data_IF_885196233480
#
_entry.id   IF_885196233480
#
_cell.length_a   1.000
_cell.length_b   1.000
_cell.length_c   1.000
_cell.angle_alpha   90.00
_cell.angle_beta   90.00
_cell.angle_gamma   90.00
#
_symmetry.space_group_name_H-M   'P 1'
#
loop_
_entity.id
_entity.type
_entity.pdbx_description
1 polymer ?
#
# COMPACT_ATOMS: atom_id res chain seq x y z
N UNK A 1 11.01 -18.79 -5.80
CA UNK A 1 10.96 -17.36 -6.29
C UNK A 1 10.00 -16.19 -6.65
N UNK A 2 8.97 -15.79 -5.39
CA UNK A 2 7.97 -14.55 -5.91
C UNK A 2 9.11 -13.29 -6.31
N UNK A 3 8.59 -13.08 -7.54
CA UNK A 3 9.19 -11.66 -7.95
C UNK A 3 8.54 -10.71 -7.17
N UNK A 4 9.63 -10.23 -7.10
CA UNK A 4 9.47 -8.49 -6.31
C UNK A 4 8.19 -7.79 -7.45
N UNK A 5 7.08 -7.39 -7.20
CA UNK A 5 6.00 -6.69 -8.31
C UNK A 5 6.79 -5.52 -8.76
N UNK A 6 7.10 -5.21 -9.94
CA UNK A 6 7.97 -4.05 -11.19
C UNK A 6 7.03 -2.79 -11.09
N UNK A 7 5.59 -3.11 -10.79
CA UNK A 7 3.89 -2.02 -11.21
C UNK A 7 3.45 -2.11 -9.74
N UNK A 8 2.86 -1.18 -9.82
CA UNK A 8 1.93 -0.80 -9.05
C UNK A 8 0.51 -1.36 -8.91
N UNK A 9 0.25 -1.69 -10.17
CA UNK A 9 -0.86 -3.06 -10.33
C UNK A 9 -0.74 -4.11 -10.18
N UNK A 10 0.23 -4.51 -9.86
CA UNK A 10 0.61 -5.68 -9.51
C UNK A 10 0.73 -6.33 -8.16
N UNK A 11 1.16 -5.09 -7.30
CA UNK A 11 1.23 -4.67 -6.03
C UNK A 11 0.12 -4.80 -5.24
N UNK A 12 -0.90 -3.83 -5.93
CA UNK A 12 -2.24 -3.63 -5.80
C UNK A 12 -2.71 -5.48 -5.19
N UNK A 13 -2.85 -6.02 -7.16
CA UNK A 13 -3.13 -7.29 -7.04
C UNK A 13 -2.79 -8.14 -5.91
N UNK A 14 -0.89 -7.89 -5.85
CA UNK A 14 -0.83 -9.32 -4.27
C UNK A 14 -1.43 -8.96 -3.30
N UNK A 15 -1.65 -7.53 -2.90
CA UNK A 15 -2.34 -7.17 -1.62
C UNK A 15 -3.68 -7.33 -1.47
N UNK A 16 -4.52 -7.55 -2.51
CA UNK A 16 -5.42 -7.85 -2.31
C UNK A 16 -5.94 -9.31 -2.01
N UNK A 17 -4.89 -10.16 -2.49
CA UNK A 17 -4.89 -11.67 -2.59
C UNK A 17 -4.41 -12.04 -0.76
N UNK A 18 -3.38 -10.98 -0.14
CA UNK A 18 -3.30 -11.32 1.71
C UNK A 18 -4.04 -10.75 2.32
N UNK A 19 -4.89 -9.67 2.08
CA UNK A 19 -6.00 -9.01 2.66
C UNK A 19 -6.82 -10.26 2.78
N UNK A 20 -7.61 -10.76 1.81
CA UNK A 20 -8.48 -12.08 1.39
C UNK A 20 -8.06 -13.12 2.14
N UNK A 21 -6.78 -13.60 1.89
CA UNK A 21 -6.18 -14.72 3.08
C UNK A 21 -6.37 -14.09 4.73
N UNK A 22 -5.65 -12.92 5.54
CA UNK A 22 -6.04 -12.90 6.31
C UNK A 22 -7.29 -12.41 7.04
N UNK A 23 -8.00 -12.34 6.28
CA UNK A 23 -10.00 -11.86 6.22
C UNK A 23 -10.03 -13.51 6.58
N UNK A 24 -9.91 -14.52 5.36
CA UNK A 24 -10.20 -16.03 5.72
C UNK A 24 -10.26 -16.20 6.93
N UNK A 25 -8.70 -16.10 7.66
CA UNK A 25 -8.03 -16.59 9.26
C UNK A 25 -8.75 -15.81 9.92
N UNK A 26 -9.24 -14.47 9.76
CA UNK A 26 -9.68 -14.10 11.19
C UNK A 26 -10.66 -14.85 12.05
N UNK A 27 -11.08 -15.93 11.69
CA UNK A 27 -12.14 -16.76 12.65
C UNK A 27 -11.00 -17.52 13.96
N UNK A 28 -9.75 -17.51 13.57
CA UNK A 28 -8.60 -18.16 13.96
C UNK A 28 -7.81 -17.12 15.54
N UNK A 29 -8.53 -15.87 15.36
CA UNK A 29 -8.78 -14.75 16.68
C UNK A 29 -9.42 -15.66 17.91
N UNK A 30 -10.43 -16.56 17.52
CA UNK A 30 -11.00 -17.19 18.75
C UNK A 30 -10.50 -17.92 19.56
N UNK A 31 -11.15 -18.09 20.79
CA UNK A 31 -10.54 -18.93 21.78
C UNK A 31 -10.93 -20.36 21.16
N UNK A 32 -11.77 -20.90 20.42
CA UNK A 32 -12.35 -22.20 19.82
C UNK A 32 -12.59 -22.07 18.75
N UNK A 33 -11.96 -22.76 17.65
CA UNK A 33 -11.31 -23.14 16.23
C UNK A 33 -12.09 -23.85 15.84
N UNK A 34 -12.33 -24.30 14.21
CA UNK A 34 -12.90 -25.28 13.51
C UNK A 34 -12.14 -26.49 14.01
N UNK A 35 -12.64 -27.68 14.49
CA UNK A 35 -11.64 -29.08 13.99
C UNK A 35 -12.00 -29.46 13.13
N UNK A 36 -11.40 -30.68 12.74
CA UNK A 36 -11.75 -31.60 11.30
C UNK A 36 -13.57 -31.49 10.94
N UNK A 37 -13.84 -31.88 9.45
CA UNK A 37 -14.60 -31.79 9.20
C UNK A 37 -15.82 -32.79 10.15
N UNK A 38 -16.68 -32.58 10.85
CA UNK A 38 -17.69 -33.01 11.81
C UNK A 38 -17.47 -33.30 13.41
N UNK A 39 -15.98 -32.70 13.61
CA UNK A 39 -15.24 -32.72 14.61
C UNK A 39 -16.24 -31.67 15.34
N UNK A 40 -16.58 -31.33 17.01
CA UNK A 40 -16.33 -30.34 17.96
C UNK A 40 -15.18 -28.87 17.53
N UNK A 41 -15.53 -28.18 18.02
CA UNK A 41 -14.46 -27.11 17.95
C UNK A 41 -13.59 -27.11 18.74
N UNK A 42 -12.45 -27.06 18.99
CA UNK A 42 -11.11 -27.65 19.54
C UNK A 42 -10.41 -26.30 20.19
N UNK A 43 -10.20 -26.67 21.27
CA UNK A 43 -9.27 -25.05 21.70
C UNK A 43 -8.38 -24.50 20.92
N UNK A 44 -8.06 -22.94 20.37
CA UNK A 44 -7.11 -22.94 19.35
C UNK A 44 -5.63 -23.31 19.83
N UNK A 45 -4.60 -23.96 18.66
CA UNK A 45 -3.46 -24.27 18.87
C UNK A 45 -2.78 -23.03 18.34
N UNK A 46 -3.26 -22.06 18.29
CA UNK A 46 -1.97 -20.84 17.44
C UNK A 46 -1.49 -20.24 19.03
N UNK A 47 -0.16 -19.90 18.97
CA UNK A 47 0.35 -18.88 20.40
C UNK A 47 0.05 -17.73 20.43
N UNK A 48 0.04 -17.24 21.19
CA UNK A 48 0.08 -15.43 21.22
C UNK A 48 0.41 -14.93 20.36
N UNK A 49 1.56 -14.47 20.25
CA UNK A 49 2.39 -14.01 19.11
C UNK A 49 1.64 -14.53 17.52
N UNK A 50 1.19 -15.23 17.48
CA UNK A 50 0.55 -16.48 16.11
C UNK A 50 -0.66 -15.02 16.03
N UNK A 51 -1.37 -15.55 17.18
CA UNK A 51 -2.72 -14.59 17.26
C UNK A 51 -2.54 -12.90 17.12
N UNK A 52 -1.66 -12.41 17.64
CA UNK A 52 -0.91 -10.94 17.69
C UNK A 52 -0.95 -11.17 16.12
N UNK A 53 0.43 -11.44 15.64
CA UNK A 53 0.76 -11.39 13.95
C UNK A 53 -1.16 -11.27 12.82
N UNK A 54 -1.64 -12.40 13.60
CA UNK A 54 -2.80 -12.38 12.59
C UNK A 54 -3.68 -11.13 12.75
N UNK A 55 -4.01 -10.64 14.14
CA UNK A 55 -4.71 -9.21 14.49
C UNK A 55 -3.72 -8.32 13.61
N UNK A 56 -2.62 -7.85 13.51
CA UNK A 56 -1.81 -6.50 13.22
C UNK A 56 -2.23 -7.06 11.63
N UNK A 57 -2.01 -8.07 11.00
CA UNK A 57 -2.12 -8.06 9.64
C UNK A 57 -3.62 -7.49 8.98
N UNK A 58 -5.01 -8.12 9.60
CA UNK A 58 -6.04 -7.72 10.09
C UNK A 58 -6.45 -5.83 9.92
N UNK A 59 -5.92 -5.32 10.97
CA UNK A 59 -5.37 -4.07 11.97
C UNK A 59 -4.39 -2.84 9.83
N UNK A 60 -3.90 -3.87 9.74
CA UNK A 60 -2.75 -2.96 8.51
C UNK A 60 -3.39 -3.09 7.48
N UNK A 61 -4.69 -4.14 7.14
CA UNK A 61 -5.80 -3.76 5.77
C UNK A 61 -6.88 -2.52 6.12
N UNK A 62 -7.18 -2.15 7.15
CA UNK A 62 -7.91 -1.27 7.74
C UNK A 62 -7.39 0.49 8.06
N UNK A 63 -6.02 0.06 7.74
CA UNK A 63 -4.83 1.85 8.12
C UNK A 63 -5.70 2.71 6.77
N UNK A 64 -5.17 2.31 5.69
CA UNK A 64 -6.08 3.09 4.53
C UNK A 64 -7.44 3.67 4.44
N UNK A 65 -8.24 2.64 4.68
CA UNK A 65 -9.63 3.69 5.54
C UNK A 65 -9.83 4.39 6.45
N UNK A 66 -8.91 3.90 7.23
CA UNK A 66 -9.40 4.64 8.82
C UNK A 66 -8.50 6.00 8.58
N UNK A 67 -7.44 6.41 7.94
CA UNK A 67 -6.68 7.69 8.05
C UNK A 67 -7.30 8.08 6.93
N UNK A 68 -7.95 7.39 5.98
CA UNK A 68 -9.01 8.62 5.03
C UNK A 68 -9.98 8.88 5.64
N UNK A 69 -10.79 8.19 6.13
CA UNK A 69 -12.01 8.85 6.64
C UNK A 69 -11.35 9.43 7.95
N UNK A 70 -10.50 9.57 8.70
CA UNK A 70 -9.57 10.73 9.57
C UNK A 70 -9.85 12.07 8.88
N UNK A 71 -9.16 11.87 7.41
CA UNK A 71 -9.06 12.82 7.00
C UNK A 71 -9.88 14.21 6.51
N UNK A 72 -11.51 13.25 6.24
CA UNK A 72 -12.33 13.29 5.67
C UNK A 72 -12.96 14.21 6.46
N UNK A 73 -13.72 13.09 7.75
CA UNK A 73 -14.22 14.11 9.08
C UNK A 73 -13.48 15.03 9.45
N UNK A 74 -12.01 15.09 9.66
CA UNK A 74 -11.50 16.25 10.14
C UNK A 74 -11.63 17.22 9.28
N UNK A 75 -11.78 17.59 8.19
CA UNK A 75 -11.98 19.00 7.07
C UNK A 75 -13.25 19.13 7.00
N UNK A 76 -14.38 18.14 7.32
CA UNK A 76 -15.64 18.50 7.17
C UNK A 76 -16.05 19.03 8.67
N UNK A 77 -15.99 18.48 9.99
CA UNK A 77 -16.40 18.19 10.94
C UNK A 77 -15.40 19.35 12.08
N UNK A 78 -13.83 18.87 12.09
CA UNK A 78 -13.00 19.46 12.63
C UNK A 78 -12.28 20.38 12.25
N UNK A 79 -11.21 20.54 12.94
CA UNK A 79 -10.20 21.72 12.93
C UNK A 79 -9.12 20.94 11.60
N UNK A 80 -8.76 21.82 10.35
CA UNK A 80 -8.44 20.64 9.12
C UNK A 80 -7.39 20.69 9.05
N UNK A 81 -6.36 22.06 9.43
CA UNK A 81 -5.51 21.79 9.57
C UNK A 81 -4.41 20.41 10.92
N UNK A 82 -5.16 20.52 11.71
CA UNK A 82 -4.73 19.79 12.90
C UNK A 82 -4.99 17.94 12.51
N UNK A 83 -5.79 17.79 12.03
CA UNK A 83 -6.27 16.30 11.15
C UNK A 83 -5.37 16.07 9.84
N UNK A 84 -5.21 16.69 9.46
CA UNK A 84 -3.76 16.91 8.13
C UNK A 84 -2.79 16.85 8.55
N UNK A 85 -2.27 17.34 9.83
CA UNK A 85 -1.02 16.88 10.14
C UNK A 85 -0.86 16.14 11.00
N UNK A 86 -2.03 15.34 11.84
CA UNK A 86 -2.25 14.23 12.21
C UNK A 86 -1.77 12.71 11.20
N UNK A 87 -2.27 12.84 10.47
CA UNK A 87 -2.42 11.97 9.41
C UNK A 87 -1.43 12.00 8.79
N UNK A 88 -0.36 13.01 8.75
CA UNK A 88 0.95 13.27 8.12
C UNK A 88 1.76 12.43 9.06
N UNK A 89 1.73 13.19 9.94
CA UNK A 89 2.79 12.86 11.27
C UNK A 89 2.14 11.02 12.20
N UNK A 90 1.36 10.62 11.77
CA UNK A 90 1.06 9.02 11.81
C UNK A 90 1.89 7.99 10.97
N UNK A 91 1.62 8.68 9.42
CA UNK A 91 2.67 7.93 8.20
C UNK A 91 3.70 8.35 8.18
N UNK A 92 4.66 9.77 8.61
CA UNK A 92 5.70 10.31 9.14
C UNK A 92 6.60 9.44 10.09
N UNK A 93 6.21 9.33 11.36
CA UNK A 93 6.59 8.78 12.15
C UNK A 93 7.66 7.42 12.28
N UNK A 94 7.14 6.34 12.01
CA UNK A 94 7.90 5.29 11.70
C UNK A 94 9.24 5.47 10.83
N UNK A 95 9.17 6.48 9.49
CA UNK A 95 10.16 7.30 8.71
C UNK A 95 11.13 7.74 9.51
N UNK A 96 10.56 8.74 10.25
CA UNK A 96 11.48 9.56 11.60
C UNK A 96 12.49 8.55 12.41
N UNK A 97 11.64 7.77 12.93
CA UNK A 97 12.31 6.84 13.99
C UNK A 97 13.24 6.36 13.17
N UNK A 98 12.92 5.22 12.10
CA UNK A 98 14.36 4.70 11.28
C UNK A 98 15.24 5.49 11.09
N UNK A 99 15.00 6.86 10.46
CA UNK A 99 16.33 7.46 10.50
C UNK A 99 17.31 8.18 11.14
N UNK A 100 16.63 8.34 12.78
CA UNK A 100 16.80 8.68 14.21
C UNK A 100 17.91 7.42 14.41
N UNK A 101 17.07 6.54 14.34
CA UNK A 101 18.39 5.18 14.78
C UNK A 101 19.21 4.60 13.68
N UNK A 102 19.14 5.47 12.28
CA UNK A 102 20.33 4.80 11.96
C UNK A 102 21.34 6.16 11.83
N UNK A 103 21.00 7.74 12.28
CA UNK A 103 21.47 8.33 12.66
C UNK A 103 21.91 8.39 14.14
N UNK A 104 22.05 7.23 15.26
CA UNK A 104 22.61 6.78 15.58
C UNK A 104 23.39 5.85 16.19
N UNK A 105 23.37 4.52 14.85
CA UNK A 105 23.76 3.10 14.63
C UNK A 105 24.99 3.22 13.71
N UNK A 106 26.27 4.44 14.25
CA UNK A 106 27.12 4.93 12.99
C UNK A 106 28.08 3.60 12.75
N UNK A 107 28.13 2.96 12.14
CA UNK A 107 29.34 2.02 11.65
C UNK A 107 30.62 2.36 11.94
N UNK A 108 31.85 1.95 13.16
CA UNK A 108 32.88 2.50 13.28
C UNK A 108 33.96 2.82 11.87
N UNK A 109 33.81 1.38 10.87
CA UNK A 109 34.47 1.75 9.73
C UNK A 109 33.98 2.78 8.58
N UNK A 110 32.97 3.45 8.78
CA UNK A 110 32.41 4.37 7.75
C UNK A 110 32.71 5.52 8.23
N UNK A 111 33.24 6.54 7.15
CA UNK A 111 33.60 8.07 7.64
C UNK A 111 32.29 8.74 8.32
N UNK A 112 32.26 9.69 8.61
CA UNK A 112 31.15 10.42 8.82
C UNK A 112 30.23 11.18 7.63
N UNK A 113 31.17 11.60 7.14
CA UNK A 113 30.24 12.35 5.43
C UNK A 113 29.25 11.27 4.41
N UNK A 114 29.96 9.94 4.80
CA UNK A 114 29.68 8.77 3.86
C UNK A 114 28.20 8.08 4.89
N UNK A 115 28.67 8.55 5.82
CA UNK A 115 27.23 7.79 6.25
C UNK A 115 25.93 8.64 6.66
N UNK A 116 26.46 10.36 6.81
CA UNK A 116 25.17 11.44 6.63
C UNK A 116 24.73 11.61 5.16
N UNK A 117 25.72 10.91 3.93
CA UNK A 117 25.13 11.17 2.56
C UNK A 117 24.03 9.90 2.68
N UNK A 118 24.20 8.72 2.76
CA UNK A 118 23.56 7.38 3.13
C UNK A 118 21.97 7.50 3.58
N UNK A 119 22.43 8.42 5.19
CA UNK A 119 21.36 8.37 5.68
C UNK A 119 19.88 10.01 4.66
N UNK A 120 21.28 10.54 4.34
CA UNK A 120 19.81 11.71 3.97
C UNK A 120 19.29 11.14 2.08
N UNK A 121 20.21 10.11 1.81
CA UNK A 121 19.60 9.79 0.35
C UNK A 121 18.52 8.49 1.13
N UNK A 122 18.35 7.68 2.39
CA UNK A 122 17.90 6.81 3.07
C UNK A 122 16.39 7.84 3.24
N UNK A 123 16.45 8.57 4.30
CA UNK A 123 15.26 9.55 4.45
C UNK A 123 14.76 10.05 3.15
N UNK A 124 15.21 10.68 1.62
CA UNK A 124 14.72 11.01 0.71
C UNK A 124 13.87 9.96 0.32
N UNK A 125 14.24 8.97 0.50
CA UNK A 125 13.23 7.38 -0.52
C UNK A 125 12.64 7.09 0.37
N UNK A 126 12.68 7.04 1.87
CA UNK A 126 11.58 7.26 2.68
C UNK A 126 10.29 8.08 2.87
N UNK A 127 10.72 9.58 2.73
CA UNK A 127 9.70 10.40 2.36
C UNK A 127 9.05 10.47 0.94
N UNK A 128 9.65 10.30 -0.16
CA UNK A 128 9.24 9.32 -1.34
C UNK A 128 7.82 8.62 -1.44
N UNK A 129 8.29 7.47 -0.55
CA UNK A 129 7.73 6.42 -0.20
C UNK A 129 6.07 7.11 0.41
N UNK A 130 6.47 8.01 1.36
CA UNK A 130 5.49 8.69 2.13
C UNK A 130 4.25 9.26 1.13
N UNK A 131 5.32 10.34 0.39
CA UNK A 131 3.74 10.83 -0.42
C UNK A 131 3.28 10.33 -0.91
N UNK A 132 3.83 8.93 -1.58
CA UNK A 132 3.25 7.99 -2.57
C UNK A 132 2.26 7.10 -1.66
N UNK A 133 2.20 6.86 -0.40
CA UNK A 133 0.91 6.39 0.22
C UNK A 133 -0.27 7.08 0.50
N UNK A 134 0.55 8.63 0.84
CA UNK A 134 -0.44 9.66 1.20
C UNK A 134 -1.11 9.90 -0.21
N UNK A 135 -0.54 9.78 -1.55
CA UNK A 135 -0.88 10.10 -2.82
C UNK A 135 -2.23 8.78 -3.23
N UNK A 136 -2.18 7.42 -2.93
CA UNK A 136 -2.41 6.31 -3.15
C UNK A 136 -3.71 6.19 -2.07
N UNK A 137 -3.89 6.92 -0.71
CA UNK A 137 -4.23 6.59 0.33
C UNK A 137 -6.06 6.04 0.17
N UNK A 138 -6.56 6.91 -0.82
CA UNK A 138 -7.95 6.98 -0.96
C UNK A 138 -8.34 5.91 -1.63
N UNK A 139 -7.55 5.40 -2.95
CA UNK A 139 -7.29 3.87 -3.73
C UNK A 139 -7.23 2.95 -2.74
N UNK A 140 -6.31 3.03 -1.88
CA UNK A 140 -5.84 2.19 -1.24
C UNK A 140 -6.74 1.53 0.10
N UNK A 141 -7.79 2.76 0.43
CA UNK A 141 -8.88 2.61 1.51
C UNK A 141 -10.45 1.84 0.71
N UNK A 142 -9.99 2.22 -0.76
CA UNK A 142 -11.18 1.25 -1.34
C UNK A 142 -10.90 0.10 -1.67
N UNK A 143 -10.05 -0.08 -2.38
CA UNK A 143 -9.46 -1.13 -2.66
C UNK A 143 -9.43 -2.74 -1.60
N UNK A 144 -9.03 -2.00 -0.21
CA UNK A 144 -9.04 -2.91 0.85
C UNK A 144 -10.26 -3.03 1.45
N UNK A 145 -11.12 -2.11 1.51
CA UNK A 145 -12.70 -2.57 1.61
C UNK A 145 -13.24 -3.15 1.03
N UNK A 146 -12.94 -3.04 -0.27
CA UNK A 146 -13.44 -4.55 -1.85
C UNK A 146 -13.16 -5.47 -1.58
N UNK A 147 -11.70 -5.88 -0.97
CA UNK A 147 -11.65 -6.93 -0.94
C UNK A 147 -11.61 -7.55 0.43
N UNK A 148 -11.71 -7.05 1.48
CA UNK A 148 -12.66 -6.82 2.53
C UNK A 148 -13.83 -7.52 2.76
N UNK A 149 -14.76 -6.69 2.35
CA UNK A 149 -16.12 -6.65 2.48
C UNK A 149 -16.61 -8.24 1.20
N UNK A 150 -15.96 -8.50 -0.15
CA UNK A 150 -16.49 -9.51 -0.99
C UNK A 150 -15.44 -11.07 -0.20
N UNK A 151 -14.60 -10.59 0.46
CA UNK A 151 -14.52 -11.67 1.29
C UNK A 151 -15.34 -12.41 2.57
N UNK A 152 -15.62 -11.41 3.57
CA UNK A 152 -16.71 -11.98 4.39
C UNK A 152 -18.03 -11.86 4.01
N UNK A 153 -18.75 -11.51 2.64
CA UNK A 153 -19.64 -11.54 2.01
C UNK A 153 -19.72 -13.18 1.28
N UNK A 154 -18.62 -14.10 1.05
CA UNK A 154 -18.15 -14.69 0.47
C UNK A 154 -18.09 -16.09 1.83
N UNK A 155 -17.54 -15.92 2.90
CA UNK A 155 -17.49 -16.74 4.38
C UNK A 155 -18.75 -16.94 4.76
N UNK A 156 -19.91 -15.44 4.58
CA UNK A 156 -20.92 -15.67 5.87
C UNK A 156 -21.84 -15.96 4.98
N UNK A 157 -22.13 -15.31 3.36
CA UNK A 157 -23.45 -15.54 2.43
C UNK A 157 -23.50 -16.67 1.80
N UNK A 158 -22.43 -16.67 1.13
CA UNK A 158 -22.12 -17.56 -0.46
C UNK A 158 -21.46 -18.67 0.00
N UNK A 159 -20.37 -18.85 0.47
CA UNK A 159 -19.61 -20.10 0.96
C UNK A 159 -19.15 -19.89 -0.08
N UNK A 160 -18.86 -20.05 -1.12
CA UNK A 160 -18.45 -20.72 -2.45
C UNK A 160 -17.12 -19.11 -3.26
N UNK A 161 -16.33 -19.62 -3.83
CA UNK A 161 -15.26 -19.16 -4.06
C UNK A 161 -14.19 -18.91 -3.24
N UNK A 162 -14.34 -19.44 -2.33
CA UNK A 162 -12.72 -18.71 -1.32
C UNK A 162 -11.38 -18.91 -1.33
N UNK A 163 -11.05 -20.39 -2.30
CA UNK A 163 -9.50 -20.17 -3.12
C UNK A 163 -9.78 -19.99 -4.51
N UNK A 164 -10.50 -19.33 -4.74
CA UNK A 164 -10.22 -18.82 -6.04
C UNK A 164 -9.04 -17.66 -5.78
N UNK A 165 -8.03 -18.47 -6.79
CA UNK A 165 -6.67 -18.43 -6.94
C UNK A 165 -6.44 -17.89 -8.90
N UNK A 166 -5.98 -16.38 -8.33
CA UNK A 166 -5.14 -16.20 -9.94
C UNK A 166 -4.00 -15.84 -9.84
N UNK A 167 -2.81 -16.49 -10.50
CA UNK A 167 -1.94 -16.36 -10.71
C UNK A 167 -1.40 -15.22 -10.76
N UNK A 168 0.01 -14.60 -10.33
CA UNK A 168 0.63 -13.21 -10.78
C UNK A 168 1.28 -13.47 -11.98
N UNK A 169 1.29 -14.65 -12.84
CA UNK A 169 1.74 -14.16 -14.16
C UNK A 169 0.57 -14.31 -15.24
N UNK A 170 -0.69 -14.44 -14.42
CA UNK A 170 -1.59 -13.88 -15.56
C UNK A 170 -2.06 -12.63 -15.59
N UNK A 171 -1.73 -11.56 -13.93
CA UNK A 171 -1.64 -10.25 -13.73
C UNK A 171 -0.86 -9.49 -14.91
N UNK A 172 0.16 -10.41 -14.76
CA UNK A 172 1.74 -10.09 -15.67
C UNK A 172 1.48 -9.98 -17.00
N UNK A 173 0.96 -11.04 -17.78
CA UNK A 173 0.18 -10.91 -19.17
C UNK A 173 -1.21 -9.80 -19.08
N UNK A 174 -2.16 -9.92 -18.29
CA UNK A 174 -2.87 -8.60 -18.58
C UNK A 174 -2.50 -7.74 -18.66
N UNK A 175 -1.53 -6.77 -17.78
CA UNK A 175 -0.51 -5.46 -17.76
C UNK A 175 0.37 -5.36 -18.97
N UNK A 176 0.66 -6.61 -19.49
CA UNK A 176 1.78 -6.78 -20.66
C UNK A 176 0.80 -6.42 -22.00
N UNK A 177 -0.24 -6.01 -22.28
CA UNK A 177 -1.02 -6.18 -23.55
C UNK A 177 -0.80 -4.85 -23.95
N UNK A 178 -0.69 -4.68 -25.07
CA UNK A 178 -0.66 -3.12 -25.77
C UNK A 178 -2.02 -2.31 -25.17
N UNK A 179 -1.86 -1.34 -24.50
CA UNK A 179 -2.75 -0.05 -23.45
C UNK A 179 -2.60 -1.08 -22.31
N UNK A 180 -2.26 -1.97 -21.34
CA UNK A 180 -2.25 -2.64 -20.05
C UNK A 180 -1.76 -1.84 -19.00
N UNK A 181 -0.67 -1.16 -19.47
CA UNK A 181 0.11 -0.24 -18.46
C UNK A 181 0.33 0.97 -18.72
N UNK A 182 -0.59 1.46 -19.60
CA UNK A 182 -0.90 3.34 -20.20
C UNK A 182 -1.57 3.67 -19.14
N UNK A 183 -1.09 5.34 -19.38
CA UNK A 183 -1.58 6.33 -18.08
C UNK A 183 -3.30 6.10 -18.11
N UNK A 184 -3.67 5.78 -19.42
CA UNK A 184 -5.26 6.12 -19.51
C UNK A 184 -5.80 4.54 -18.90
N UNK A 185 -5.22 3.42 -18.39
CA UNK A 185 -5.55 2.24 -17.68
C UNK A 185 -5.51 2.38 -16.90
N UNK A 186 -4.19 3.54 -15.62
CA UNK A 186 -3.89 3.75 -14.34
C UNK A 186 -4.79 4.63 -14.20
N UNK A 187 -5.31 5.47 -15.13
CA UNK A 187 -6.51 6.56 -14.31
C UNK A 187 -7.68 5.71 -14.58
N UNK A 188 -8.29 4.57 -15.43
CA UNK A 188 -9.31 3.99 -15.29
C UNK A 188 -9.22 3.03 -14.20
N UNK A 189 -8.33 2.35 -13.95
CA UNK A 189 -8.07 1.71 -12.72
C UNK A 189 -8.48 2.41 -10.97
N UNK A 190 -7.90 3.49 -11.09
CA UNK A 190 -8.10 4.67 -9.74
C UNK A 190 -9.08 5.28 -9.93
N UNK A 191 -9.56 5.33 -11.17
CA UNK A 191 -11.11 6.28 -11.20
C UNK A 191 -11.68 7.03 -10.04
N UNK A 192 -11.64 5.90 -8.96
CA UNK A 192 -12.52 6.10 -7.54
C UNK A 192 -12.05 7.42 -6.74
N UNK A 193 -10.29 7.34 -7.10
CA UNK A 193 -9.46 8.71 -6.71
C UNK A 193 -9.84 9.96 -7.09
N UNK A 194 -10.52 10.21 -8.25
CA UNK A 194 -11.03 11.37 -8.71
C UNK A 194 -12.44 11.69 -8.49
N UNK A 195 -13.47 10.63 -7.89
CA UNK A 195 -14.27 11.19 -7.33
C UNK A 195 -14.35 11.00 -6.12
N UNK A 196 -13.48 10.41 -4.67
CA UNK A 196 -13.62 10.97 -4.02
C UNK A 196 -12.88 12.39 -3.26
N UNK A 197 -11.89 12.59 -4.48
CA UNK A 197 -11.58 13.98 -4.35
C UNK A 197 -12.31 15.37 -4.50
N UNK A 198 -13.11 15.15 -5.80
CA UNK A 198 -14.03 15.96 -6.33
C UNK A 198 -15.37 16.18 -5.49
N UNK A 199 -15.38 14.78 -5.06
CA UNK A 199 -16.85 15.36 -3.95
C UNK A 199 -16.30 16.05 -2.48
N UNK A 200 -15.22 15.42 -2.13
CA UNK A 200 -14.72 16.54 -1.33
C UNK A 200 -14.07 17.33 -1.41
N UNK A 201 -13.77 17.97 -2.49
CA UNK A 201 -13.71 19.50 -2.52
C UNK A 201 -15.13 20.08 -3.15
N UNK A 202 -15.98 19.43 -3.66
CA UNK A 202 -17.44 20.18 -3.87
C UNK A 202 -17.70 20.12 -2.50
N UNK A 203 -18.31 19.06 -1.49
CA UNK A 203 -18.93 19.32 -0.53
C UNK A 203 -18.29 20.63 0.56
N UNK A 204 -16.55 20.82 0.56
CA UNK A 204 -16.02 21.66 1.52
C UNK A 204 -15.88 23.03 0.52
N UNK A 205 -16.46 22.98 -0.22
CA UNK A 205 -16.50 24.53 -0.90
C UNK A 205 -18.17 24.79 -0.61
N UNK A 206 -18.73 23.87 -0.78
CA UNK A 206 -20.06 23.97 -0.02
C UNK A 206 -20.38 24.60 1.15
N UNK A 207 -19.40 23.57 2.28
CA UNK A 207 -20.35 23.75 3.43
C UNK A 207 -18.65 24.81 4.06
N UNK A 208 -17.47 24.49 3.95
CA UNK A 208 -16.45 25.09 4.68
C UNK A 208 -15.16 25.17 3.74
N UNK A 209 -15.34 26.80 3.17
CA UNK A 209 -14.51 26.97 2.22
C UNK A 209 -12.86 27.08 2.53
N UNK A 210 -13.26 27.90 3.91
CA UNK A 210 -11.75 27.81 4.35
C UNK A 210 -10.97 26.73 4.75
N UNK A 211 -11.66 25.22 5.09
CA UNK A 211 -10.88 23.86 4.91
C UNK A 211 -10.14 23.43 3.52
N UNK A 212 -10.85 24.56 2.51
CA UNK A 212 -9.90 23.92 1.09
C UNK A 212 -8.60 24.45 0.91
N UNK A 213 -8.32 24.83 1.84
CA UNK A 213 -6.85 25.61 1.67
C UNK A 213 -5.99 24.73 2.39
N UNK A 214 -6.07 23.97 3.73
CA UNK A 214 -5.28 22.94 3.87
C UNK A 214 -5.52 21.28 2.77
N UNK A 215 -6.80 21.54 2.54
CA UNK A 215 -7.33 20.09 1.88
C UNK A 215 -6.56 19.75 0.31
N UNK A 216 -6.53 21.23 -0.27
CA UNK A 216 -5.93 21.62 -1.71
C UNK A 216 -4.82 20.64 -2.22
N UNK A 217 -3.92 21.04 -1.31
CA UNK A 217 -2.61 20.12 -1.51
C UNK A 217 -2.79 18.39 -1.44
N UNK A 218 -3.36 17.56 -0.75
CA UNK A 218 -3.68 16.80 -0.14
C UNK A 218 -4.76 16.34 -1.41
N UNK A 219 -5.47 16.60 -2.02
CA UNK A 219 -6.51 16.52 -3.00
C UNK A 219 -5.90 16.80 -4.17
N UNK A 220 -4.84 17.73 -4.49
CA UNK A 220 -4.20 17.44 -5.54
C UNK A 220 -3.39 16.52 -5.70
N UNK A 221 -2.56 16.11 -4.79
CA UNK A 221 -1.64 15.08 -4.80
C UNK A 221 -2.22 13.64 -4.83
N UNK A 222 -3.65 13.72 -4.46
CA UNK A 222 -4.61 12.41 -4.92
C UNK A 222 -4.92 12.10 -6.30
N UNK A 223 -5.46 13.36 -6.91
CA UNK A 223 -6.00 13.42 -8.26
C UNK A 223 -4.59 13.38 -8.94
N UNK A 224 -3.40 13.42 -9.02
CA UNK A 224 -1.68 12.81 -9.22
C UNK A 224 -1.56 11.85 -9.33
N UNK A 225 -2.25 11.39 -8.24
CA UNK A 225 -1.93 9.51 -7.52
C UNK A 225 -1.87 8.52 -8.83
N UNK A 226 -2.58 8.59 -10.21
CA UNK A 226 -2.57 7.99 -11.23
C UNK A 226 -1.44 7.80 -11.97
N UNK A 227 -1.04 9.09 -12.06
CA UNK A 227 0.08 9.66 -13.43
C UNK A 227 1.12 9.12 -12.28
N UNK A 228 1.33 9.19 -11.45
CA UNK A 228 2.32 9.21 -10.18
C UNK A 228 2.57 7.61 -9.86
N UNK A 229 1.66 6.67 -9.42
CA UNK A 229 1.48 5.16 -9.86
C UNK A 229 1.76 4.83 -11.47
N UNK A 230 1.23 5.01 -12.63
CA UNK A 230 1.64 5.01 -13.84
C UNK A 230 3.17 5.47 -14.31
N UNK A 231 4.07 6.41 -13.71
CA UNK A 231 5.28 6.72 -13.96
C UNK A 231 6.42 5.94 -13.21
N UNK A 232 5.97 5.85 -12.08
CA UNK A 232 6.77 4.73 -11.02
C UNK A 232 7.08 3.13 -12.02
N UNK A 233 5.41 2.55 -12.40
CA UNK A 233 5.70 1.63 -13.18
C UNK A 233 6.12 1.78 -14.12
N UNK A 234 6.69 2.38 -14.93
CA UNK A 234 7.27 2.37 -15.92
C UNK A 234 8.52 1.38 -16.08
N UNK A 235 8.88 0.65 -16.69
CA UNK A 235 9.88 -0.31 -17.19
C UNK A 235 11.05 0.84 -16.79
N UNK A 236 12.05 0.68 -15.94
CA UNK A 236 13.69 1.17 -16.65
C UNK A 236 14.29 0.06 -17.30
N UNK A 237 14.33 0.65 -18.44
CA UNK A 237 15.40 0.21 -19.23
C UNK A 237 16.75 -0.03 -19.03
N UNK A 238 17.72 -1.51 -18.22
CA UNK A 238 18.95 -0.94 -17.46
C UNK A 238 19.55 -1.16 -19.08
N UNK A 239 20.47 -0.61 -19.56
CA UNK A 239 21.19 -0.40 -20.11
C UNK A 239 21.84 -1.35 -19.75
N UNK A 240 21.79 -2.57 -20.12
CA UNK A 240 22.97 -4.06 -20.56
C UNK A 240 24.43 -3.10 -20.82
N UNK A 241 25.45 -3.36 -20.07
CA UNK A 241 27.05 -2.71 -20.16
C UNK A 241 27.02 -3.97 -21.18
N UNK A 242 27.04 -3.42 -22.77
CA UNK A 242 27.81 -3.79 -23.68
C UNK A 242 29.08 -4.23 -23.28
N UNK A 243 29.27 -5.54 -23.07
CA UNK A 243 30.62 -6.20 -22.68
C UNK A 243 31.35 -5.96 -23.54
N UNK A 244 32.81 -5.29 -24.04
CA UNK A 244 33.55 -5.45 -25.29
C UNK A 244 33.50 -7.12 -25.35
N UNK A 245 34.11 -7.34 -26.91
CA UNK A 245 34.60 -8.81 -26.98
C UNK A 245 35.26 -9.47 -25.82
N UNK A 246 36.71 -8.52 -26.00
CA UNK A 246 37.65 -8.95 -25.11
C UNK A 246 36.93 -9.09 -23.31
N UNK A 247 36.12 -8.48 -22.61
CA UNK A 247 35.18 -8.98 -21.20
C UNK A 247 34.64 -9.97 -21.48
N UNK A 248 33.97 -10.24 -22.54
CA UNK A 248 33.29 -11.32 -22.96
C UNK A 248 33.84 -12.70 -23.37
N UNK A 249 35.40 -13.07 -24.12
CA UNK A 249 36.49 -13.78 -23.86
C UNK A 249 36.70 -14.18 -22.33
N UNK A 250 36.92 -12.88 -21.68
CA UNK A 250 37.87 -13.12 -19.91
C UNK A 250 36.80 -14.11 -19.39
N UNK A 251 35.19 -13.63 -19.45
CA UNK A 251 33.99 -14.26 -18.91
C UNK A 251 33.81 -15.59 -19.04
N UNK A 252 34.22 -16.71 -20.19
CA UNK A 252 34.35 -17.27 -20.87
C UNK A 252 35.78 -18.37 -20.57
N UNK A 253 36.28 -17.69 -20.25
CA UNK A 253 37.98 -18.49 -20.05
C UNK A 253 37.79 -19.28 -18.43
#
# INVERSE_FOLDING_TARGET
HEDYPARYGQDVSRRRRWIRGDWQLAGWLRRRVPGPPGAPRERNPLSVLAQWKLLDNLRRSLVPAALTLLLLSGWALGSPGFWSLAVIGILLLPALCATLLDLCRKPDEVLWRQHLTAIGQSAARRLAQLAFELACLPYEAVFSRDAIARTLWRMLVTRRRLLEWNPSSEVDRQLARPGGSDLAASVRAMWVVFAIALVSAGLLLATRPAALIVATPILLLWLASPAIAWWISRPRVRREAALTAEQTRFLRA
#
